data_IF_201912105088
#
_entry.id   IF_201912105088
#
_cell.length_a   1.000
_cell.length_b   1.000
_cell.length_c   1.000
_cell.angle_alpha   90.00
_cell.angle_beta   90.00
_cell.angle_gamma   90.00
#
_symmetry.space_group_name_H-M   'P 1'
#
loop_
_entity.id
_entity.type
_entity.pdbx_description
1 polymer ?
#
# COMPACT_ATOMS: atom_id res chain seq x y z
N UNK A 1 -9.57 -5.95 -14.88
CA UNK A 1 -8.37 -5.81 -14.59
C UNK A 1 -7.78 -4.22 -14.41
N UNK A 2 -8.35 -3.64 -13.43
CA UNK A 2 -8.44 -2.83 -12.93
C UNK A 2 -8.33 -2.35 -11.36
N UNK A 3 -8.37 -3.26 -11.14
CA UNK A 3 -8.07 -3.39 -9.28
C UNK A 3 -7.15 -3.62 -8.64
N UNK A 4 -6.25 -4.66 -9.16
CA UNK A 4 -4.86 -5.36 -9.06
C UNK A 4 -3.73 -3.88 -9.50
N UNK A 5 -3.84 -3.13 -10.64
CA UNK A 5 -2.91 -2.30 -11.29
C UNK A 5 -2.91 -1.14 -10.37
N UNK A 6 -4.65 -0.17 -9.55
CA UNK A 6 -4.68 0.58 -8.41
C UNK A 6 -3.71 0.18 -7.14
N UNK A 7 -3.85 -1.20 -6.76
CA UNK A 7 -2.96 -1.60 -5.92
C UNK A 7 -1.64 -1.39 -5.57
N UNK A 8 -1.04 -2.11 -6.84
CA UNK A 8 0.68 -1.91 -7.05
C UNK A 8 0.77 -0.32 -7.44
N UNK A 9 -0.44 0.60 -8.15
CA UNK A 9 -0.14 1.57 -7.93
C UNK A 9 0.19 2.66 -6.68
N UNK A 10 -0.55 2.27 -5.87
CA UNK A 10 -0.70 2.79 -4.37
C UNK A 10 0.80 2.14 -3.39
N UNK A 11 0.97 1.10 -3.91
CA UNK A 11 2.42 1.01 -3.10
C UNK A 11 3.36 1.00 -3.63
N UNK A 12 3.57 1.57 -4.50
CA UNK A 12 4.94 1.47 -5.53
C UNK A 12 4.94 3.05 -6.02
N UNK A 13 3.94 3.64 -6.33
CA UNK A 13 3.95 4.98 -6.55
C UNK A 13 3.73 6.02 -5.67
N UNK A 14 3.10 5.67 -4.74
CA UNK A 14 3.39 6.20 -3.09
C UNK A 14 4.83 6.67 -2.65
N UNK A 15 5.53 5.52 -2.54
CA UNK A 15 6.66 5.72 -2.13
C UNK A 15 7.77 6.31 -2.94
N UNK A 16 7.57 5.78 -4.89
CA UNK A 16 7.83 6.69 -5.50
C UNK A 16 7.76 8.51 -5.58
N UNK A 17 6.61 8.97 -5.65
CA UNK A 17 5.99 10.16 -5.49
C UNK A 17 6.57 11.39 -4.74
N UNK A 18 6.61 10.54 -3.52
CA UNK A 18 7.17 11.36 -2.13
C UNK A 18 8.41 11.13 -1.58
N UNK A 19 9.33 10.31 -2.38
CA UNK A 19 10.52 10.73 -2.27
C UNK A 19 11.08 11.42 -3.45
N UNK A 20 10.49 11.45 -4.81
CA UNK A 20 10.28 12.79 -5.81
C UNK A 20 10.06 13.65 -5.44
N UNK A 21 9.05 14.21 -5.08
CA UNK A 21 8.38 15.21 -3.87
C UNK A 21 9.34 15.98 -2.96
N UNK A 22 10.07 15.08 -2.13
CA UNK A 22 10.63 15.75 -1.17
C UNK A 22 12.42 15.79 -1.92
N UNK A 23 12.80 15.31 -2.75
CA UNK A 23 14.13 15.76 -3.86
C UNK A 23 13.87 17.11 -4.58
N UNK A 24 12.53 17.25 -5.12
CA UNK A 24 12.15 18.04 -5.75
C UNK A 24 11.82 19.26 -5.17
N UNK A 25 11.37 19.17 -3.98
CA UNK A 25 10.74 20.70 -3.07
C UNK A 25 11.80 21.14 -2.07
N UNK A 26 12.67 20.17 -1.41
CA UNK A 26 13.63 20.01 -0.48
C UNK A 26 14.90 20.21 -1.13
N UNK A 27 15.83 19.69 -2.17
CA UNK A 27 16.93 19.86 -3.25
C UNK A 27 17.61 21.03 -2.69
N UNK A 28 16.62 22.26 -3.33
CA UNK A 28 17.66 23.39 -2.65
C UNK A 28 17.13 24.10 -1.54
N UNK A 29 16.61 23.59 -0.94
CA UNK A 29 16.59 24.16 0.88
C UNK A 29 17.15 24.18 1.58
N UNK A 30 18.41 25.32 1.99
CA UNK A 30 19.00 25.68 2.59
C UNK A 30 18.47 25.73 4.24
N UNK A 31 17.06 25.49 4.69
CA UNK A 31 16.11 25.47 5.76
C UNK A 31 16.36 23.82 6.82
N UNK A 32 17.28 24.34 7.47
CA UNK A 32 17.12 23.26 8.92
C UNK A 32 16.29 23.29 10.26
N UNK A 33 16.15 22.26 10.78
CA UNK A 33 15.26 21.93 11.77
C UNK A 33 16.17 20.74 12.94
N UNK A 34 15.95 22.36 13.95
CA UNK A 34 17.15 22.34 14.74
C UNK A 34 18.77 21.89 14.49
N UNK A 35 18.81 22.51 13.20
CA UNK A 35 19.93 22.50 12.82
C UNK A 35 20.48 21.20 11.91
N UNK A 36 19.50 20.46 11.99
CA UNK A 36 19.82 19.08 11.12
C UNK A 36 18.86 19.75 9.47
N UNK A 37 19.55 19.16 8.69
CA UNK A 37 18.98 19.72 6.76
C UNK A 37 17.53 18.89 7.48
N UNK A 38 16.32 19.64 6.40
CA UNK A 38 15.09 19.33 6.62
C UNK A 38 14.08 18.18 5.83
N UNK A 39 15.39 17.70 4.95
CA UNK A 39 15.63 16.66 4.40
C UNK A 39 15.50 15.06 5.07
N UNK A 40 15.83 15.28 5.89
CA UNK A 40 16.25 14.35 7.22
C UNK A 40 14.77 14.39 7.58
N UNK A 41 14.38 15.31 8.10
CA UNK A 41 12.64 15.38 8.86
C UNK A 41 11.69 14.93 7.93
N UNK A 42 11.86 15.07 6.38
CA UNK A 42 11.45 14.44 5.20
C UNK A 42 10.93 13.18 5.28
N UNK A 43 12.50 12.53 5.54
CA UNK A 43 12.68 10.96 5.12
C UNK A 43 11.92 10.74 7.04
N UNK A 44 12.14 10.89 8.09
CA UNK A 44 11.51 10.66 8.81
C UNK A 44 9.67 10.62 8.70
N UNK A 45 9.34 11.71 8.56
CA UNK A 45 7.64 11.66 8.10
C UNK A 45 7.48 10.72 7.03
N UNK A 46 8.71 10.13 6.29
CA UNK A 46 8.00 8.69 5.41
C UNK A 46 8.43 7.44 6.14
N UNK A 47 8.75 7.22 7.31
CA UNK A 47 8.43 6.04 7.98
C UNK A 47 7.39 5.74 8.02
N UNK A 48 6.26 6.67 9.08
CA UNK A 48 4.90 6.40 9.10
C UNK A 48 4.31 6.18 7.72
N UNK A 49 4.63 7.00 6.86
CA UNK A 49 3.78 7.03 5.60
C UNK A 49 4.25 5.67 4.55
N UNK A 50 5.39 4.75 4.39
CA UNK A 50 5.75 3.51 4.14
C UNK A 50 5.03 2.61 5.01
N UNK A 51 4.57 2.67 6.16
CA UNK A 51 4.36 2.38 7.42
C UNK A 51 2.46 1.80 7.03
N UNK A 52 2.08 3.36 6.41
CA UNK A 52 0.62 3.38 6.43
C UNK A 52 0.34 2.60 4.77
N UNK A 53 1.46 2.89 4.06
CA UNK A 53 1.64 2.00 2.54
C UNK A 53 1.19 1.07 2.73
N UNK A 54 2.01 0.12 3.46
CA UNK A 54 1.61 -1.25 3.78
C UNK A 54 1.16 -1.54 4.92
N UNK A 55 0.17 -1.12 5.70
CA UNK A 55 -0.89 -1.10 6.25
C UNK A 55 -2.59 -0.71 5.07
N UNK A 56 -2.34 0.24 4.55
CA UNK A 56 -3.01 0.26 3.38
C UNK A 56 -3.11 -0.92 2.32
N UNK A 57 -1.96 -1.71 2.08
CA UNK A 57 -1.29 -2.66 1.20
C UNK A 57 -2.24 -4.17 1.71
N UNK A 58 -1.97 -4.22 3.05
CA UNK A 58 -2.68 -5.10 3.72
C UNK A 58 -4.14 -5.05 3.56
N UNK A 59 -4.88 -3.82 4.27
CA UNK A 59 -6.09 -4.05 4.06
C UNK A 59 -7.18 -3.98 2.83
N UNK A 60 -6.49 -3.87 1.82
CA UNK A 60 -7.17 -3.53 0.50
C UNK A 60 -6.75 -4.86 -0.10
N UNK A 61 -5.91 -5.53 0.02
CA UNK A 61 -5.21 -7.37 -0.17
C UNK A 61 -5.85 -8.14 0.65
N UNK A 62 -6.18 -7.75 1.96
CA UNK A 62 -6.36 -9.01 2.45
C UNK A 62 -7.68 -9.75 1.95
N UNK A 63 -8.75 -8.33 2.20
CA UNK A 63 -9.97 -8.28 1.55
C UNK A 63 -10.59 -8.74 0.55
N UNK A 64 -9.48 -9.12 -0.32
CA UNK A 64 -9.73 -9.45 -1.56
C UNK A 64 -9.08 -11.23 -1.59
N UNK A 65 -8.20 -11.16 -0.78
CA UNK A 65 -7.86 -12.66 -0.46
C UNK A 65 -9.07 -13.61 -0.02
N UNK A 66 -9.40 -12.73 0.99
CA UNK A 66 -10.68 -13.43 1.98
C UNK A 66 -11.86 -13.21 0.86
N UNK A 67 -12.45 -12.44 0.25
CA UNK A 67 -13.40 -12.93 -1.05
C UNK A 67 -13.34 -14.04 -1.97
N UNK A 68 -11.96 -14.09 -2.00
CA UNK A 68 -11.28 -15.42 -3.25
C UNK A 68 -11.55 -16.82 -2.59
N UNK A 69 -11.34 -16.45 -1.30
CA UNK A 69 -11.39 -17.97 -0.52
C UNK A 69 -12.39 -18.14 -0.18
N UNK A 70 -13.70 -17.45 0.70
CA UNK A 70 -15.01 -17.82 0.83
C UNK A 70 -15.57 -17.91 -0.50
N UNK A 71 -15.73 -17.82 -2.11
CA UNK A 71 -16.01 -17.90 -3.34
C UNK A 71 -16.17 -19.40 -3.27
N UNK A 72 -14.53 -19.71 -2.96
CA UNK A 72 -13.96 -21.19 -3.05
C UNK A 72 -14.50 -22.21 -2.08
N UNK A 73 -14.69 -22.11 -1.17
CA UNK A 73 -15.42 -23.09 -0.29
C UNK A 73 -16.82 -23.16 -0.17
N UNK A 74 -17.27 -21.90 -0.81
CA UNK A 74 -18.73 -22.05 -0.96
C UNK A 74 -19.14 -22.81 -2.45
N UNK A 75 -18.37 -22.39 -3.40
CA UNK A 75 -18.30 -23.23 -4.59
C UNK A 75 -17.89 -24.52 -4.25
N UNK A 76 -16.75 -25.13 -3.27
CA UNK A 76 -16.37 -26.43 -2.86
C UNK A 76 -17.82 -27.19 -1.95
N UNK A 77 -18.08 -26.34 -1.45
CA UNK A 77 -19.98 -26.51 -0.37
C UNK A 77 -20.56 -26.89 -1.20
N UNK A 78 -20.96 -26.53 -2.74
CA UNK A 78 -22.08 -26.68 -3.25
C UNK A 78 -21.66 -27.80 -4.20
N UNK A 79 -20.40 -28.13 -4.76
CA UNK A 79 -19.90 -29.24 -5.36
C UNK A 79 -20.35 -30.32 -4.18
N UNK A 80 -19.75 -30.42 -3.04
CA UNK A 80 -19.99 -31.39 -2.20
C UNK A 80 -21.62 -31.60 -1.84
N UNK A 81 -22.43 -30.66 -1.97
CA UNK A 81 -23.74 -30.87 -1.85
C UNK A 81 -24.82 -31.67 -2.89
N UNK A 82 -24.36 -31.11 -3.93
CA UNK A 82 -24.96 -32.12 -5.58
C UNK A 82 -24.38 -33.15 -5.55
N UNK A 83 -23.06 -33.78 -5.44
CA UNK A 83 -23.12 -35.05 -5.16
C UNK A 83 -23.27 -36.22 -4.42
N UNK A 84 -24.44 -35.38 -3.28
CA UNK A 84 -25.16 -36.43 -2.29
C UNK A 84 -26.34 -36.59 -2.32
N UNK A 85 -27.19 -35.93 -3.80
CA UNK A 85 -28.25 -35.17 -4.33
C UNK A 85 -28.67 -36.50 -5.40
#
# INVERSE_FOLDING_TARGET
MSNEAKSALLAIGVPFAGVLGGIVALAGSTSTVFGVPILFAWLFLWMPLTSLCLHLAWKLFDRKDFEAAERAESAATSARTGDQS
#
